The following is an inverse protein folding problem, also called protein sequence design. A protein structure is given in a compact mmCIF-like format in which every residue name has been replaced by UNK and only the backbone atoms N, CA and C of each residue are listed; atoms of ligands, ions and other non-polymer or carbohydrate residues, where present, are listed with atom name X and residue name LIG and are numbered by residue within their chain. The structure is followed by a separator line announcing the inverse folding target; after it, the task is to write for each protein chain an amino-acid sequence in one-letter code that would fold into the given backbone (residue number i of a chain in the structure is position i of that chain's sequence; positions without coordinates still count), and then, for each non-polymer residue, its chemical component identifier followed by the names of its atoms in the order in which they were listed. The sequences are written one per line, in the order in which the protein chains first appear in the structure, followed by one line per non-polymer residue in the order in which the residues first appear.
data_IF_616953590514
#
_entry.id   IF_616953590514
#
_cell.length_a   1.000
_cell.length_b   1.000
_cell.length_c   1.000
_cell.angle_alpha   90.00
_cell.angle_beta   90.00
_cell.angle_gamma   90.00
#
_symmetry.space_group_name_H-M   'P 1'
#
loop_
_entity.id
_entity.type
_entity.pdbx_description
1 polymer ?
#
# COMPACT_ATOMS: atom_id res chain seq x y z
N UNK A 1 53.31 -10.19 6.60
CA UNK A 1 52.13 -10.59 6.10
C UNK A 1 51.09 -9.64 6.56
N UNK A 2 50.68 -8.42 5.25
CA UNK A 2 49.11 -8.15 5.47
C UNK A 2 48.28 -8.37 5.40
N UNK A 3 47.35 -9.84 6.09
CA UNK A 3 46.00 -9.80 5.49
C UNK A 3 45.62 -8.83 6.39
N UNK A 4 45.07 -7.34 5.57
CA UNK A 4 43.82 -7.12 5.58
C UNK A 4 43.11 -7.19 4.64
N UNK A 5 41.75 -8.52 4.60
CA UNK A 5 40.89 -8.29 3.75
C UNK A 5 40.01 -7.30 4.39
N UNK A 6 40.05 -6.41 2.79
CA UNK A 6 39.56 -5.18 2.78
C UNK A 6 37.92 -5.53 3.66
N UNK A 7 37.49 -4.24 4.63
CA UNK A 7 35.98 -4.32 5.05
C UNK A 7 34.91 -4.48 3.98
N UNK A 8 33.98 -6.22 3.96
CA UNK A 8 32.86 -5.73 2.71
C UNK A 8 32.51 -4.25 2.16
N UNK A 9 32.13 -3.50 3.45
CA UNK A 9 31.57 -2.14 3.23
C UNK A 9 32.41 -1.47 2.23
N UNK A 10 33.53 -1.59 2.27
CA UNK A 10 34.41 -1.02 1.37
C UNK A 10 34.69 -1.55 -0.65
N UNK A 11 34.00 -2.55 -0.17
CA UNK A 11 33.74 -3.10 -1.88
C UNK A 11 32.91 -2.63 -2.87
N UNK A 12 33.50 -1.88 -4.16
CA UNK A 12 32.18 -1.24 -5.35
C UNK A 12 31.31 -2.16 -5.09
N UNK A 13 30.72 -3.37 -5.05
CA UNK A 13 29.89 -4.33 -5.20
C UNK A 13 29.35 -3.92 -3.85
N UNK A 14 29.80 -4.13 -2.95
CA UNK A 14 28.71 -3.85 -1.70
C UNK A 14 27.95 -2.70 -1.65
N UNK A 15 28.90 -1.49 -2.11
CA UNK A 15 28.24 -0.66 -2.11
C UNK A 15 27.04 -0.28 -3.32
N UNK A 16 27.57 -0.49 -4.45
CA UNK A 16 26.36 -0.64 -5.46
C UNK A 16 25.01 -1.57 -4.73
N UNK A 17 24.88 -2.79 -4.32
CA UNK A 17 23.97 -3.21 -3.43
C UNK A 17 22.98 -2.89 -2.80
N UNK A 18 24.01 -2.40 -1.66
CA UNK A 18 23.18 -1.71 -0.50
C UNK A 18 22.82 -0.34 -1.02
N UNK A 19 23.18 0.27 -1.77
CA UNK A 19 22.42 1.47 -2.73
C UNK A 19 20.95 1.00 -3.42
N UNK A 20 21.58 0.27 -4.16
CA UNK A 20 20.00 -0.37 -4.59
C UNK A 20 19.04 -0.94 -3.78
N UNK A 21 19.62 -1.16 -2.99
CA UNK A 21 18.17 -1.83 -1.79
C UNK A 21 17.63 -0.77 -1.29
N UNK A 22 18.69 -0.09 -0.86
CA UNK A 22 17.90 0.97 -0.15
C UNK A 22 16.85 1.99 -0.97
N UNK A 23 17.66 2.15 -2.30
CA UNK A 23 16.20 2.73 -2.88
C UNK A 23 14.93 1.80 -3.23
N UNK A 24 14.83 0.31 -3.72
CA UNK A 24 14.06 -0.18 -3.51
C UNK A 24 13.10 -0.17 -2.44
N UNK A 25 13.96 -0.57 -1.11
CA UNK A 25 13.12 -0.14 -0.01
C UNK A 25 12.50 1.09 0.95
N UNK A 26 12.97 2.11 -0.12
CA UNK A 26 12.26 3.58 0.12
C UNK A 26 10.83 3.54 -0.73
N UNK A 27 11.35 3.23 -2.10
CA UNK A 27 10.02 2.92 -3.16
C UNK A 27 9.24 2.39 -2.34
N UNK A 28 9.27 1.17 -2.28
CA UNK A 28 8.06 -0.15 -1.22
C UNK A 28 7.36 0.48 -0.18
N UNK A 29 8.58 0.86 0.81
CA UNK A 29 7.17 1.73 1.99
C UNK A 29 6.94 3.00 1.87
N UNK A 30 7.07 3.66 0.46
CA UNK A 30 6.28 5.05 0.13
C UNK A 30 5.15 4.20 -0.19
N UNK A 31 4.93 3.29 -1.39
CA UNK A 31 3.70 2.81 -2.00
C UNK A 31 2.95 1.63 -1.00
N UNK A 32 3.67 1.42 0.22
CA UNK A 32 2.42 0.38 0.83
C UNK A 32 2.01 1.91 1.91
N UNK A 33 3.01 2.72 2.54
CA UNK A 33 2.62 3.81 3.26
C UNK A 33 1.20 4.61 2.75
N UNK A 34 1.08 4.67 0.94
CA UNK A 34 0.53 4.91 0.65
C UNK A 34 -1.02 4.47 0.48
N UNK A 35 -0.69 3.31 0.28
CA UNK A 35 -2.37 2.38 0.22
C UNK A 35 -2.97 2.11 1.21
N UNK A 36 -1.41 1.80 2.58
CA UNK A 36 -2.65 1.94 3.91
C UNK A 36 -3.11 3.36 4.11
N UNK A 37 -2.42 4.13 3.74
CA UNK A 37 -3.57 5.62 4.46
C UNK A 37 -4.81 5.97 3.18
N UNK A 38 -4.71 5.40 2.14
CA UNK A 38 -5.86 5.40 0.80
C UNK A 38 -6.69 4.57 1.35
N UNK A 39 -6.80 3.39 2.08
CA UNK A 39 -7.44 2.50 2.63
C UNK A 39 -8.21 2.52 3.96
N UNK A 40 -7.49 3.56 4.72
CA UNK A 40 -8.14 3.83 6.00
C UNK A 40 -8.77 5.13 5.74
N UNK A 41 -8.45 5.80 5.22
CA UNK A 41 -9.49 7.09 4.61
C UNK A 41 -10.73 6.67 3.61
N UNK A 42 -10.57 5.51 3.00
CA UNK A 42 -11.89 5.19 2.16
C UNK A 42 -12.81 3.98 3.37
N UNK A 43 -11.87 3.28 4.32
CA UNK A 43 -13.04 2.67 5.21
C UNK A 43 -13.82 3.75 6.37
N UNK A 44 -13.15 4.78 6.57
CA UNK A 44 -13.50 6.34 7.59
C UNK A 44 -14.40 6.49 7.06
N UNK A 45 -14.66 7.03 5.56
CA UNK A 45 -15.74 8.00 4.64
C UNK A 45 -16.65 6.61 4.38
N UNK A 46 -16.50 5.34 4.03
CA UNK A 46 -17.82 4.32 4.32
C UNK A 46 -18.31 4.18 5.38
N UNK A 47 -17.53 4.13 6.70
CA UNK A 47 -18.38 4.10 7.69
C UNK A 47 -19.36 5.30 8.19
N UNK A 48 -18.86 6.61 7.39
CA UNK A 48 -19.47 7.94 7.63
C UNK A 48 -21.21 8.31 6.43
N UNK A 49 -20.88 7.40 5.50
CA UNK A 49 -21.59 7.81 4.84
C UNK A 49 -23.08 6.20 4.61
N UNK A 50 -22.27 4.83 4.91
CA UNK A 50 -23.03 3.69 5.16
C UNK A 50 -23.21 2.74 6.08
N UNK A 51 -22.36 3.21 7.19
CA UNK A 51 -22.30 2.75 8.57
C UNK A 51 -21.09 1.85 8.69
N UNK A 52 -21.22 1.02 9.16
CA UNK A 52 -20.32 -0.34 9.60
C UNK A 52 -20.22 -0.79 8.18
N UNK A 53 -18.72 -0.83 8.19
CA UNK A 53 -18.22 -1.45 7.09
C UNK A 53 -18.14 -3.08 7.04
N UNK A 54 -18.86 -3.62 6.38
CA UNK A 54 -18.84 -5.53 6.63
C UNK A 54 -17.32 -5.95 6.20
N UNK A 55 -17.22 -6.95 6.99
CA UNK A 55 -15.91 -7.65 7.38
C UNK A 55 -15.49 -7.94 5.88
N UNK A 56 -15.73 -8.86 4.89
CA UNK A 56 -15.22 -8.34 3.26
C UNK A 56 -14.87 -7.25 2.55
N UNK A 57 -16.30 -6.00 3.05
CA UNK A 57 -15.37 -4.96 2.66
C UNK A 57 -13.90 -4.30 2.86
N UNK A 58 -13.56 -4.64 4.08
CA UNK A 58 -11.96 -4.45 4.71
C UNK A 58 -11.53 -5.10 4.22
N UNK A 59 -11.83 -6.39 3.90
CA UNK A 59 -10.80 -7.54 3.65
C UNK A 59 -10.62 -7.22 2.06
N UNK A 60 -11.05 -6.71 1.11
CA UNK A 60 -10.81 -6.16 -0.15
C UNK A 60 -10.62 -4.93 -0.05
N UNK A 61 -10.71 -3.88 0.80
CA UNK A 61 -10.42 -2.50 0.23
C UNK A 61 -8.48 -2.66 1.24
N UNK A 62 -8.21 -4.00 2.05
CA UNK A 62 -6.83 -3.76 2.62
C UNK A 62 -6.03 -4.38 1.50
N UNK A 63 -6.63 -5.38 0.69
CA UNK A 63 -5.80 -6.03 -0.39
C UNK A 63 -5.69 -4.89 -1.93
N UNK A 64 -6.34 -3.98 -2.08
CA UNK A 64 -6.54 -3.23 -3.03
C UNK A 64 -5.45 -2.49 -3.36
N UNK A 65 -4.97 -2.26 -4.57
CA UNK A 65 -3.97 -1.59 -5.00
C UNK A 65 -4.45 0.39 -5.38
N UNK A 66 -3.20 0.45 -5.12
CA UNK A 66 -3.54 2.05 -4.67
C UNK A 66 -4.39 2.95 -6.30
N UNK A 67 -4.44 2.65 -7.47
CA UNK A 67 -5.21 2.97 -8.34
C UNK A 67 -6.37 2.27 -8.41
N UNK A 68 -6.96 1.27 -7.68
CA UNK A 68 -8.12 0.97 -7.34
C UNK A 68 -8.68 1.85 -5.90
N UNK A 69 -8.34 2.30 -4.97
CA UNK A 69 -8.32 3.19 -3.87
C UNK A 69 -8.80 4.26 -4.14
N UNK A 70 -7.69 5.02 -5.42
CA UNK A 70 -8.27 6.04 -5.66
C UNK A 70 -9.78 6.38 -6.46
N UNK A 71 -9.71 5.33 -7.51
CA UNK A 71 -11.48 5.74 -8.16
C UNK A 71 -12.20 5.23 -7.15
N UNK A 72 -12.40 4.34 -6.01
CA UNK A 72 -13.30 4.07 -4.99
C UNK A 72 -13.20 5.91 -3.97
N UNK A 73 -12.16 6.45 -3.49
CA UNK A 73 -12.09 7.16 -3.09
C UNK A 73 -12.98 8.89 -3.80
N UNK A 74 -12.34 8.58 -5.48
CA UNK A 74 -13.62 9.61 -6.37
C UNK A 74 -14.86 9.18 -6.53
N UNK A 75 -15.22 8.11 -6.71
CA UNK A 75 -16.48 7.82 -6.50
C UNK A 75 -17.16 7.64 -5.13
N UNK A 76 -16.59 7.73 -3.91
CA UNK A 76 -17.19 7.95 -2.78
C UNK A 76 -18.02 8.68 -2.29
N UNK A 77 -18.59 9.82 -3.01
CA UNK A 77 -19.78 10.77 -2.87
C UNK A 77 -20.83 10.23 -3.61
N UNK A 78 -20.40 9.60 -5.38
CA UNK A 78 -21.83 9.19 -6.14
C UNK A 78 -22.31 7.79 -6.36
N UNK A 79 -21.40 6.90 -5.56
CA UNK A 79 -21.87 5.66 -4.55
C UNK A 79 -23.37 5.39 -3.87
N UNK A 80 -24.58 4.80 -4.41
CA UNK A 80 -25.70 4.62 -3.68
C UNK A 80 -25.08 3.31 -2.44
N UNK A 81 -24.69 2.89 -2.10
CA UNK A 81 -24.04 1.58 -1.18
C UNK A 81 -22.32 1.56 -1.47
N UNK A 82 -22.02 0.75 -0.77
CA UNK A 82 -20.46 -0.32 -0.55
C UNK A 82 -20.22 -1.27 -1.53
N UNK A 83 -21.33 -1.83 -1.97
CA UNK A 83 -21.71 -2.41 -3.03
C UNK A 83 -21.70 -1.94 -4.34
N UNK A 84 -21.83 -0.89 -4.62
CA UNK A 84 -22.12 -0.50 -5.89
C UNK A 84 -20.53 0.83 -6.03
N UNK A 85 -19.47 0.74 -5.15
CA UNK A 85 -18.68 1.16 -5.19
C UNK A 85 -17.46 0.44 -5.30
N UNK A 86 -17.52 -1.01 -4.56
CA UNK A 86 -16.14 -1.59 -4.40
C UNK A 86 -16.49 -3.03 -5.00
N UNK A 87 -17.47 -3.44 -5.51
CA UNK A 87 -17.80 -4.42 -6.22
C UNK A 87 -19.24 -5.50 -4.97
N UNK A 88 -19.69 -6.76 -5.75
CA UNK A 88 -20.75 -7.00 -4.56
C UNK A 88 -19.60 -8.19 -3.78
N UNK A 89 -19.75 -8.72 -2.81
CA UNK A 89 -19.44 -9.77 -1.75
C UNK A 89 -19.11 -10.69 -2.65
N UNK A 90 -17.71 -11.29 -2.90
CA UNK A 90 -17.04 -12.34 -3.91
C UNK A 90 -17.48 -13.51 -2.46
N UNK A 91 -18.20 -14.48 -2.97
CA UNK A 91 -19.20 -15.64 -2.13
C UNK A 91 -17.48 -16.78 -2.46
#
# INVERSE_FOLDING_TARGET
MLNLLTPIQETRAYQSIFAEGKVEGEAEGEAKGKAKGKASTLKRQLTRRFGPVPTWAEQRIDAATVAQLDSWLDGIFDAANVEDLIGPESG
#
